data_IF_826679611500
#
_entry.id   IF_826679611500
#
_cell.length_a   1.000
_cell.length_b   1.000
_cell.length_c   1.000
_cell.angle_alpha   90.00
_cell.angle_beta   90.00
_cell.angle_gamma   90.00
#
_symmetry.space_group_name_H-M   'P 1'
#
loop_
_entity.id
_entity.type
_entity.pdbx_description
1 polymer ?
#
# COMPACT_ATOMS: atom_id res chain seq x y z
N UNK A 1 -22.86 -30.97 1.45
CA UNK A 1 -23.49 -29.74 1.86
C UNK A 1 -21.98 -28.89 2.89
N UNK A 2 -21.30 -29.67 2.84
CA UNK A 2 -20.07 -29.61 4.14
C UNK A 2 -19.25 -28.55 3.47
N UNK A 3 -19.02 -29.00 2.06
CA UNK A 3 -18.00 -27.97 0.99
C UNK A 3 -18.40 -27.03 0.89
N UNK A 4 -20.06 -26.57 0.36
CA UNK A 4 -19.90 -25.34 0.02
C UNK A 4 -20.04 -24.49 1.45
N UNK A 5 -20.52 -24.94 2.64
CA UNK A 5 -20.46 -24.21 3.97
C UNK A 5 -18.66 -23.71 4.00
N UNK A 6 -18.09 -24.92 3.29
CA UNK A 6 -16.53 -24.42 4.10
C UNK A 6 -16.06 -23.60 2.59
N UNK A 7 -16.40 -23.24 1.81
CA UNK A 7 -16.36 -22.41 0.60
C UNK A 7 -16.69 -20.67 1.18
N UNK A 8 -18.52 -21.10 1.34
CA UNK A 8 -18.44 -19.23 1.70
C UNK A 8 -17.73 -18.89 3.11
N UNK A 9 -17.67 -19.80 4.43
CA UNK A 9 -16.81 -19.40 5.10
C UNK A 9 -15.73 -18.75 4.83
N UNK A 10 -14.92 -19.64 3.74
CA UNK A 10 -13.69 -18.93 3.83
C UNK A 10 -13.51 -18.11 2.80
N UNK A 11 -14.35 -17.33 1.36
CA UNK A 11 -14.93 -16.55 1.10
C UNK A 11 -14.93 -15.36 1.58
N UNK A 12 -15.91 -15.08 3.05
CA UNK A 12 -16.11 -14.28 4.04
C UNK A 12 -15.05 -14.08 4.67
N UNK A 13 -14.28 -15.37 5.32
CA UNK A 13 -13.35 -14.78 6.09
C UNK A 13 -11.83 -14.15 5.46
N UNK A 14 -11.76 -14.13 3.77
CA UNK A 14 -10.70 -13.31 2.87
C UNK A 14 -11.12 -12.13 2.76
N UNK A 15 -12.72 -11.74 2.97
CA UNK A 15 -12.99 -10.54 2.90
C UNK A 15 -12.71 -9.65 4.31
N UNK A 16 -12.90 -10.52 5.11
CA UNK A 16 -12.61 -9.76 6.10
C UNK A 16 -11.34 -9.53 6.51
N UNK A 17 -10.02 -10.61 6.04
CA UNK A 17 -8.65 -9.98 6.00
C UNK A 17 -8.23 -9.02 5.55
N UNK A 18 -8.74 -9.34 4.29
CA UNK A 18 -8.12 -7.96 3.27
C UNK A 18 -8.87 -6.64 3.74
N UNK A 19 -10.25 -6.65 4.57
CA UNK A 19 -10.32 -5.14 4.91
C UNK A 19 -9.51 -4.67 6.08
N UNK A 20 -9.91 -5.72 7.13
CA UNK A 20 -8.36 -5.96 8.17
C UNK A 20 -7.13 -5.61 7.64
N UNK A 21 -6.71 -6.17 6.77
CA UNK A 21 -5.20 -5.15 6.25
C UNK A 21 -4.92 -4.43 5.87
N UNK A 22 -5.56 -3.80 5.03
CA UNK A 22 -6.18 -2.46 4.43
C UNK A 22 -6.09 -1.20 5.24
N UNK A 23 -7.17 -1.59 6.27
CA UNK A 23 -7.34 -0.70 7.61
C UNK A 23 -6.04 -0.66 8.43
N UNK A 24 -5.14 -2.00 8.39
CA UNK A 24 -3.76 -1.57 9.02
C UNK A 24 -2.71 -1.05 8.27
N UNK A 25 -2.68 -1.21 7.13
CA UNK A 25 -1.55 -0.15 6.07
C UNK A 25 -2.17 0.98 6.30
N UNK A 26 -3.13 1.45 6.39
CA UNK A 26 -3.69 2.79 6.11
C UNK A 26 -3.65 3.68 7.30
N UNK A 27 -3.57 2.32 8.76
CA UNK A 27 -3.02 3.05 9.99
C UNK A 27 -1.34 3.19 9.94
N UNK A 28 -0.46 2.64 9.24
CA UNK A 28 0.59 2.10 8.95
C UNK A 28 1.32 3.42 8.19
N UNK A 29 0.67 3.44 7.40
CA UNK A 29 1.04 5.24 6.15
C UNK A 29 0.81 6.43 6.67
N UNK A 30 -0.28 6.34 7.71
CA UNK A 30 -0.59 7.75 8.79
C UNK A 30 0.77 7.76 9.71
N UNK A 31 1.84 6.81 9.96
CA UNK A 31 2.73 7.18 10.97
C UNK A 31 4.36 7.19 10.04
N UNK A 32 4.27 7.12 8.71
CA UNK A 32 5.17 7.28 7.75
C UNK A 32 6.06 8.75 8.50
N UNK A 33 5.48 9.55 8.45
CA UNK A 33 6.39 10.86 8.91
C UNK A 33 7.15 11.15 10.18
N UNK A 34 6.52 10.05 10.73
CA UNK A 34 6.30 9.63 12.74
C UNK A 34 7.93 8.91 13.06
N UNK A 35 7.87 8.19 12.23
CA UNK A 35 9.02 6.93 12.75
C UNK A 35 10.28 6.50 11.68
N UNK A 36 11.03 6.66 11.60
CA UNK A 36 12.29 6.47 10.52
C UNK A 36 12.19 4.86 10.01
N UNK A 37 11.98 3.88 11.45
CA UNK A 37 11.22 2.48 10.78
C UNK A 37 10.45 2.35 9.92
N UNK A 38 8.99 3.18 10.28
CA UNK A 38 8.03 2.82 9.70
C UNK A 38 8.15 3.62 7.88
N UNK A 39 8.96 4.50 8.13
CA UNK A 39 9.24 5.81 6.61
C UNK A 39 9.94 4.31 5.69
N UNK A 40 11.04 3.68 6.14
CA UNK A 40 11.90 2.65 5.73
C UNK A 40 11.35 1.72 5.14
N UNK A 41 10.35 1.36 6.28
CA UNK A 41 9.67 -0.13 5.87
C UNK A 41 8.15 0.44 4.77
N UNK A 42 7.71 1.46 4.37
CA UNK A 42 6.90 1.94 3.47
C UNK A 42 7.79 1.92 1.99
N UNK A 43 9.06 2.80 2.16
CA UNK A 43 9.46 3.04 1.08
C UNK A 43 10.22 1.22 0.10
N UNK A 44 10.50 0.80 1.30
CA UNK A 44 11.00 -1.03 0.88
C UNK A 44 9.79 -1.74 -0.05
N UNK A 45 8.53 -1.10 0.81
CA UNK A 45 7.29 -1.58 0.48
C UNK A 45 7.08 -1.48 -1.17
N UNK A 46 6.83 0.23 -1.59
CA UNK A 46 6.66 0.41 -1.97
C UNK A 46 7.64 0.22 -4.08
N UNK A 47 8.95 -0.15 -3.36
CA UNK A 47 9.79 -0.33 -4.45
C UNK A 47 9.81 -1.78 -4.65
N UNK A 48 9.66 -2.63 -3.20
CA UNK A 48 9.67 -4.14 -3.87
C UNK A 48 8.37 -4.58 -4.71
N UNK A 49 7.02 -3.89 -4.01
CA UNK A 49 6.04 -4.25 -4.96
C UNK A 49 5.51 -3.20 -5.86
N UNK A 50 6.36 -2.52 -6.30
CA UNK A 50 6.24 -1.66 -7.64
C UNK A 50 4.78 -1.09 -7.49
N UNK A 51 4.42 -0.41 -6.09
CA UNK A 51 3.12 -0.08 -5.80
C UNK A 51 3.30 1.18 -5.72
N UNK A 52 1.86 2.20 -4.92
CA UNK A 52 2.65 3.41 -4.54
C UNK A 52 0.86 3.76 -3.40
N UNK A 53 1.35 3.95 -2.34
CA UNK A 53 0.41 3.87 -0.80
C UNK A 53 -0.20 2.80 -0.58
N UNK A 54 -1.56 2.73 -0.33
CA UNK A 54 -2.18 1.14 -0.10
C UNK A 54 -3.32 0.98 -0.93
N UNK A 55 -4.30 2.36 -1.34
CA UNK A 55 -5.07 1.85 -2.65
C UNK A 55 -4.93 2.47 -3.88
N UNK A 56 -3.89 3.46 -3.71
CA UNK A 56 -3.34 4.61 -4.77
C UNK A 56 -2.76 5.19 -4.09
N UNK A 57 -1.35 5.82 -5.17
CA UNK A 57 -1.07 7.30 -5.20
C UNK A 57 -1.44 8.47 -4.27
N UNK A 58 -3.17 8.48 -4.73
CA UNK A 58 -3.58 9.51 -3.83
C UNK A 58 -3.51 9.35 -2.10
N UNK A 59 -3.57 8.82 -1.67
CA UNK A 59 -3.35 7.91 0.05
C UNK A 59 -1.96 9.29 0.66
N UNK A 60 -1.52 9.34 -0.54
CA UNK A 60 -0.32 10.39 -0.31
C UNK A 60 -0.53 11.54 0.39
N UNK A 61 -1.78 12.27 0.15
CA UNK A 61 -2.43 13.52 0.02
C UNK A 61 -2.58 14.04 1.36
N UNK A 62 -3.20 13.46 2.41
CA UNK A 62 -3.86 13.80 3.53
C UNK A 62 -2.15 13.46 4.30
N UNK A 63 -0.77 13.55 3.71
CA UNK A 63 0.59 13.47 4.22
C UNK A 63 1.58 14.54 4.22
N UNK A 64 1.20 15.00 2.96
CA UNK A 64 1.60 16.37 2.36
C UNK A 64 2.04 15.55 0.84
N UNK A 65 3.06 14.96 0.69
CA UNK A 65 3.98 14.53 -0.71
C UNK A 65 3.75 12.77 -0.57
N UNK A 66 3.86 12.68 -1.87
CA UNK A 66 4.59 11.10 -2.38
C UNK A 66 6.23 11.13 -1.90
N UNK A 67 6.30 10.03 -1.99
CA UNK A 67 7.38 9.47 -1.56
C UNK A 67 8.31 9.40 -2.84
N UNK A 68 9.75 9.37 -2.88
CA UNK A 68 10.83 8.56 -4.29
C UNK A 68 10.56 7.53 -4.10
N UNK A 69 9.90 6.50 -3.54
CA UNK A 69 9.99 5.18 -3.69
C UNK A 69 8.43 4.74 -4.29
N UNK A 70 7.38 5.77 -4.63
CA UNK A 70 6.81 5.62 -5.59
C UNK A 70 6.47 5.61 -7.03
N UNK A 71 8.17 5.77 -7.24
CA UNK A 71 8.41 6.22 -9.00
C UNK A 71 8.59 4.66 -9.61
N UNK A 72 8.30 5.09 -10.74
CA UNK A 72 8.50 3.42 -11.68
C UNK A 72 10.38 3.55 -12.11
N UNK A 73 11.14 5.20 -11.95
CA UNK A 73 12.44 5.29 -12.27
C UNK A 73 12.58 5.67 -10.89
N UNK A 74 13.63 5.01 -10.09
CA UNK A 74 14.20 4.91 -8.82
C UNK A 74 15.10 6.72 -9.19
N UNK A 75 14.85 7.67 -8.78
CA UNK A 75 15.52 8.85 -8.40
C UNK A 75 15.28 9.75 -7.60
N UNK A 76 16.45 10.38 -6.93
CA UNK A 76 16.11 11.09 -5.70
C UNK A 76 15.51 12.59 -6.45
N UNK A 77 14.22 12.66 -5.85
CA UNK A 77 13.08 14.00 -5.88
C UNK A 77 12.49 13.41 -7.16
N UNK A 78 12.42 12.31 -7.90
CA UNK A 78 11.49 11.62 -8.63
C UNK A 78 9.92 12.25 -8.29
N UNK A 79 9.17 12.38 -7.91
CA UNK A 79 8.31 12.31 -7.09
C UNK A 79 7.56 13.75 -7.15
N UNK A 80 8.93 14.48 -6.59
CA UNK A 80 8.50 16.20 -6.70
C UNK A 80 8.40 16.32 -7.98
N UNK A 81 9.40 16.06 -9.25
CA UNK A 81 9.81 16.25 -10.46
C UNK A 81 8.73 15.84 -11.18
N UNK A 82 7.41 15.13 -11.19
CA UNK A 82 6.00 14.48 -11.62
C UNK A 82 6.72 13.54 -12.40
N UNK A 83 7.32 12.88 -11.75
CA UNK A 83 7.84 11.57 -12.74
C UNK A 83 6.80 10.53 -12.35
N UNK A 84 6.60 10.02 -13.63
CA UNK A 84 5.71 8.63 -13.61
C UNK A 84 5.74 7.82 -12.54
N UNK A 85 4.63 7.39 -11.83
CA UNK A 85 4.30 6.85 -10.23
C UNK A 85 3.39 5.54 -10.70
N UNK A 86 4.18 4.03 -9.84
CA UNK A 86 3.42 3.02 -9.77
C UNK A 86 1.75 3.28 -9.77
N UNK A 87 1.18 2.69 -10.68
CA UNK A 87 -0.60 3.07 -10.95
C UNK A 87 -0.86 2.39 -9.43
N UNK A 88 -0.31 1.05 -9.44
CA UNK A 88 -1.21 0.81 -8.37
C UNK A 88 -1.05 0.83 -7.07
N UNK A 89 -2.15 0.66 -6.04
CA UNK A 89 -1.57 0.31 -3.72
C UNK A 89 -0.96 -1.00 -4.09
N UNK A 90 -0.14 -0.62 -2.97
CA UNK A 90 0.35 -1.82 -2.30
C UNK A 90 -1.14 -2.79 -1.80
N UNK A 91 -2.03 -2.55 -1.86
CA UNK A 91 -3.13 -3.28 -1.39
C UNK A 91 -3.66 -4.74 -2.72
N UNK A 92 -3.38 -3.80 -3.57
CA UNK A 92 -3.57 -5.10 -5.46
C UNK A 92 -2.72 -5.67 -5.27
N UNK A 93 -1.16 -5.43 -4.51
CA UNK A 93 -0.01 -6.58 -5.15
C UNK A 93 0.17 -7.80 -3.97
N UNK A 94 -0.74 -7.50 -3.00
CA UNK A 94 -0.51 -8.63 -1.95
C UNK A 94 -1.55 -9.31 -2.05
N UNK A 95 -2.57 -9.36 -3.08
CA UNK A 95 -3.65 -10.12 -3.68
C UNK A 95 -2.91 -11.21 -4.58
#
# INVERSE_FOLDING_TARGET
>A
MLETAAVITAYALHEDLRSGLSTQLQMGLSRYNRSSGVQMAWDQTQQTLSCCGVANSSDWSALGAIPDSCCIESSSGCARELAPLHPGGCMEKVE
#
